data_IF_747596866493
#
_entry.id   IF_747596866493
#
_cell.length_a   1.000
_cell.length_b   1.000
_cell.length_c   1.000
_cell.angle_alpha   90.00
_cell.angle_beta   90.00
_cell.angle_gamma   90.00
#
_symmetry.space_group_name_H-M   'P 1'
#
loop_
_entity.id
_entity.type
_entity.pdbx_description
1 polymer ?
#
# COMPACT_ATOMS: atom_id res chain seq x y z
N UNK A 1 -10.87 -23.48 -6.37
CA UNK A 1 -10.63 -22.88 -7.60
C UNK A 1 -9.07 -22.04 -7.95
N UNK A 2 -8.60 -21.94 -9.01
CA UNK A 2 -7.01 -21.75 -8.93
C UNK A 2 -7.49 -20.58 -9.85
N UNK A 3 -7.45 -19.19 -9.45
CA UNK A 3 -6.67 -17.77 -10.13
C UNK A 3 -5.45 -17.52 -10.42
N UNK A 4 -4.96 -16.82 -11.47
CA UNK A 4 -3.93 -16.40 -11.58
C UNK A 4 -3.21 -15.21 -10.47
N UNK A 5 -1.97 -15.62 -10.18
CA UNK A 5 -1.45 -14.32 -9.52
C UNK A 5 -1.99 -13.18 -10.06
N UNK A 6 -1.70 -12.72 -11.12
CA UNK A 6 -1.80 -11.52 -12.01
C UNK A 6 -3.24 -10.90 -11.65
N UNK A 7 -4.35 -12.33 -12.38
CA UNK A 7 -5.71 -11.78 -11.47
C UNK A 7 -6.02 -10.91 -9.93
N UNK A 8 -5.35 -11.62 -9.13
CA UNK A 8 -5.50 -10.62 -7.76
C UNK A 8 -4.71 -9.81 -8.04
N UNK A 9 -3.53 -9.62 -8.23
CA UNK A 9 -2.87 -8.45 -8.31
C UNK A 9 -3.53 -7.10 -8.87
N UNK A 10 -4.27 -7.86 -10.07
CA UNK A 10 -5.08 -6.21 -10.75
C UNK A 10 -6.36 -6.06 -9.87
N UNK A 11 -6.79 -6.81 -9.24
CA UNK A 11 -7.97 -6.72 -8.12
C UNK A 11 -7.27 -5.56 -7.46
N UNK A 12 -6.50 -5.95 -6.91
CA UNK A 12 -5.65 -5.15 -5.70
C UNK A 12 -5.58 -3.83 -6.82
N UNK A 13 -4.79 -3.70 -7.26
CA UNK A 13 -4.22 -2.58 -7.76
C UNK A 13 -5.62 -1.34 -8.78
N UNK A 14 -6.45 -2.08 -8.70
CA UNK A 14 -8.15 -1.19 -9.78
C UNK A 14 -8.87 -1.07 -8.58
N UNK A 15 -8.70 -1.20 -7.04
CA UNK A 15 -9.37 -1.05 -5.81
C UNK A 15 -9.18 0.47 -5.32
N UNK A 16 -10.33 1.40 -5.83
CA UNK A 16 -10.30 2.47 -5.25
C UNK A 16 -10.97 2.67 -3.88
N UNK A 17 -10.81 3.74 -3.27
CA UNK A 17 -11.91 3.87 -2.17
C UNK A 17 -13.74 4.18 -2.67
N UNK A 18 -14.51 3.88 -1.72
CA UNK A 18 -15.61 3.80 -1.85
C UNK A 18 -16.38 5.40 -1.35
N UNK A 19 -17.27 5.72 -2.69
CA UNK A 19 -17.90 6.72 -2.03
C UNK A 19 -18.50 7.28 -0.30
N UNK A 20 -17.98 7.79 0.79
CA UNK A 20 -18.35 7.56 2.02
C UNK A 20 -17.22 6.53 2.70
N UNK A 21 -16.61 5.65 2.36
CA UNK A 21 -15.96 5.03 2.85
C UNK A 21 -14.87 5.78 3.72
N UNK A 22 -14.73 5.17 5.04
CA UNK A 22 -13.16 5.56 5.77
C UNK A 22 -12.08 5.35 5.33
N UNK A 23 -10.47 5.87 5.44
CA UNK A 23 -9.69 5.44 4.81
C UNK A 23 -8.95 4.31 5.41
N UNK A 24 -9.40 3.75 6.97
CA UNK A 24 -9.13 3.38 7.59
C UNK A 24 -9.48 1.59 7.47
N UNK A 25 -11.00 2.04 6.77
CA UNK A 25 -11.42 0.92 6.57
C UNK A 25 -11.25 0.62 4.78
N UNK A 26 -10.82 1.10 3.84
CA UNK A 26 -9.86 1.39 2.62
C UNK A 26 -8.75 0.33 2.49
N UNK A 27 -7.85 1.15 3.67
CA UNK A 27 -6.43 0.07 3.94
C UNK A 27 -6.71 -0.87 4.35
N UNK A 28 -8.13 -1.09 5.26
CA UNK A 28 -7.62 -2.72 5.39
C UNK A 28 -8.39 -3.96 4.50
N UNK A 29 -9.30 -2.67 3.54
CA UNK A 29 -9.76 -4.15 2.47
C UNK A 29 -9.01 -4.33 1.59
N UNK A 30 -7.58 -3.07 1.55
CA UNK A 30 -6.17 -3.16 0.77
C UNK A 30 -5.37 -4.13 0.76
N UNK A 31 -5.40 -4.60 2.15
CA UNK A 31 -4.21 -5.75 3.16
C UNK A 31 -5.05 -6.62 2.66
N UNK A 32 -6.28 -7.14 3.33
CA UNK A 32 -7.07 -8.30 3.15
C UNK A 32 -6.86 -8.89 1.27
N UNK A 33 -6.83 -7.61 0.40
CA UNK A 33 -6.35 -8.29 -0.81
C UNK A 33 -4.42 -8.38 -1.32
N UNK A 34 -4.09 -7.87 -0.67
CA UNK A 34 -2.57 -8.05 -0.50
C UNK A 34 -2.55 -9.27 -0.50
N UNK A 35 -2.39 -9.71 0.92
CA UNK A 35 -2.24 -10.78 1.93
C UNK A 35 -1.93 -11.99 0.61
N UNK A 36 -2.92 -12.21 -0.40
CA UNK A 36 -2.77 -12.93 -0.98
C UNK A 36 -1.94 -13.20 -2.48
N UNK A 37 -1.25 -11.67 -2.40
CA UNK A 37 -0.30 -11.55 -3.64
C UNK A 37 0.94 -11.75 -3.98
N UNK A 38 1.74 -12.40 -3.01
CA UNK A 38 2.95 -12.90 -2.95
C UNK A 38 3.67 -12.16 -3.10
N UNK A 39 4.08 -10.66 -2.32
CA UNK A 39 5.01 -9.65 -2.70
C UNK A 39 6.43 -10.05 -2.32
N UNK A 40 6.71 -10.91 -2.12
CA UNK A 40 7.81 -11.60 -1.41
C UNK A 40 9.29 -11.79 -2.56
N UNK A 41 10.39 -11.19 -2.55
CA UNK A 41 11.45 -11.68 -3.64
C UNK A 41 12.37 -11.77 -2.80
N UNK A 42 13.23 -12.85 -3.07
CA UNK A 42 14.16 -13.54 -2.72
C UNK A 42 15.28 -12.56 -3.79
N UNK A 43 16.92 -12.59 -2.89
CA UNK A 43 17.68 -12.57 -4.01
C UNK A 43 19.12 -12.67 -3.34
N UNK A 44 19.97 -12.91 -3.68
CA UNK A 44 21.36 -12.94 -3.10
C UNK A 44 21.80 -11.63 -2.23
N UNK A 45 22.28 -11.70 -0.76
CA UNK A 45 22.61 -10.71 0.35
C UNK A 45 23.74 -9.93 -0.22
N UNK A 46 23.26 -8.26 -0.24
CA UNK A 46 24.57 -7.94 -0.85
C UNK A 46 25.38 -7.02 0.03
N UNK A 47 24.99 -7.68 1.08
CA UNK A 47 26.19 -7.14 2.76
C UNK A 47 26.99 -7.60 2.58
N UNK A 48 28.30 -7.09 2.80
CA UNK A 48 29.82 -7.53 3.10
C UNK A 48 29.24 -8.86 3.97
N UNK A 49 29.95 -9.81 3.60
CA UNK A 49 30.34 -11.37 4.33
C UNK A 49 28.78 -12.34 4.50
N UNK A 50 27.74 -11.76 3.92
CA UNK A 50 26.83 -12.13 4.18
C UNK A 50 26.41 -13.41 3.11
N UNK A 51 26.84 -14.57 3.62
CA UNK A 51 26.59 -15.44 2.68
C UNK A 51 25.22 -15.91 2.85
N UNK A 52 23.84 -15.97 2.32
CA UNK A 52 22.84 -16.45 2.25
C UNK A 52 21.74 -15.30 1.22
N UNK A 53 20.52 -15.75 1.24
CA UNK A 53 19.80 -15.23 0.67
C UNK A 53 18.87 -13.90 1.34
N UNK A 54 19.09 -12.86 1.01
CA UNK A 54 17.68 -11.99 1.64
C UNK A 54 16.13 -12.15 0.80
N UNK A 55 15.23 -11.91 1.81
CA UNK A 55 14.07 -11.72 1.55
C UNK A 55 13.69 -10.44 2.11
N UNK A 56 13.30 -9.39 0.58
CA UNK A 56 11.80 -8.04 1.22
C UNK A 56 10.61 -8.72 0.75
N UNK A 57 10.04 -7.89 1.53
CA UNK A 57 8.33 -8.43 1.55
C UNK A 57 8.03 -6.69 1.23
N UNK A 58 7.60 -6.19 0.16
CA UNK A 58 6.68 -5.02 -0.68
C UNK A 58 5.78 -5.06 -0.44
N UNK A 59 4.55 -6.30 0.45
CA UNK A 59 3.39 -5.90 0.52
C UNK A 59 2.54 -4.83 1.28
N UNK A 60 3.38 -3.84 2.07
CA UNK A 60 2.97 -2.60 2.71
C UNK A 60 3.20 -1.54 1.93
N UNK A 61 4.25 -1.73 1.25
CA UNK A 61 4.41 -0.38 -0.21
C UNK A 61 3.85 -0.39 -1.11
N UNK A 62 3.30 -1.57 -1.36
CA UNK A 62 2.22 -1.73 -2.81
C UNK A 62 1.01 -1.40 -1.95
N UNK A 63 0.45 -1.80 -0.85
CA UNK A 63 -0.61 -1.32 -0.35
C UNK A 63 -0.85 0.04 -0.15
N UNK A 64 0.03 0.90 0.32
CA UNK A 64 0.67 2.10 0.49
C UNK A 64 0.57 3.03 -1.45
N UNK A 65 0.97 2.58 -1.98
CA UNK A 65 1.03 3.19 -3.51
C UNK A 65 -0.17 3.19 -3.82
N UNK A 66 -1.25 1.95 -3.65
CA UNK A 66 -2.72 1.93 -3.98
C UNK A 66 -3.35 3.04 -3.22
N UNK A 67 -2.99 2.76 -1.63
CA UNK A 67 -3.72 3.44 -1.07
C UNK A 67 -3.86 4.94 -1.50
N UNK A 68 -2.64 5.49 -1.82
CA UNK A 68 -2.70 7.04 -2.33
C UNK A 68 -3.48 7.11 -3.07
N UNK A 69 -3.25 6.44 -4.53
CA UNK A 69 -3.97 6.37 -5.44
C UNK A 69 -5.50 6.28 -5.72
N UNK A 70 -5.68 5.52 -5.03
CA UNK A 70 -7.48 5.62 -5.03
C UNK A 70 -8.08 6.00 -3.94
N UNK A 71 -7.43 7.15 -3.49
CA UNK A 71 -8.22 8.17 -2.26
C UNK A 71 -9.17 9.20 -3.19
N UNK A 72 -10.44 8.62 -2.87
CA UNK A 72 -11.43 9.25 -3.78
C UNK A 72 -11.87 10.87 -3.83
N UNK A 73 -11.24 11.00 -2.37
CA UNK A 73 -11.39 12.73 -2.62
C UNK A 73 -10.18 13.44 -3.01
N UNK A 74 -10.16 14.21 -4.27
CA UNK A 74 -9.10 14.67 -4.83
C UNK A 74 -8.25 16.04 -4.13
N UNK A 75 -8.83 16.64 -3.08
CA UNK A 75 -8.02 17.52 -2.32
C UNK A 75 -7.29 16.57 -1.53
N UNK A 76 -8.05 16.03 -0.26
CA UNK A 76 -7.54 14.89 0.30
C UNK A 76 -6.51 14.46 -0.52
N UNK A 77 -5.94 13.71 -1.64
CA UNK A 77 -5.49 13.11 -2.32
C UNK A 77 -4.02 14.25 -2.93
N UNK A 78 -4.47 14.87 -3.21
CA UNK A 78 -3.45 16.28 -3.39
C UNK A 78 -2.99 17.02 -2.54
N UNK A 79 -3.30 16.69 -1.03
CA UNK A 79 -2.81 17.20 0.20
C UNK A 79 -1.79 16.46 0.86
N UNK A 80 -2.27 14.99 0.18
CA UNK A 80 -1.57 13.91 0.96
C UNK A 80 -0.33 13.92 0.22
N UNK A 81 0.12 13.76 -1.13
CA UNK A 81 0.73 14.01 -1.96
C UNK A 81 1.61 14.96 -2.06
N UNK A 82 1.33 15.75 -1.56
CA UNK A 82 1.82 17.29 -1.57
C UNK A 82 2.68 17.24 -0.17
N UNK A 83 2.80 15.99 1.20
CA UNK A 83 3.50 15.83 1.66
C UNK A 83 5.02 15.04 1.60
N UNK A 84 6.41 16.21 1.70
CA UNK A 84 7.19 15.94 1.34
C UNK A 84 8.37 14.68 2.04
N UNK A 85 7.85 14.14 2.97
CA UNK A 85 7.84 13.03 3.73
C UNK A 85 7.14 11.74 3.87
N UNK A 86 5.94 11.98 2.66
CA UNK A 86 5.44 10.79 2.37
C UNK A 86 6.18 10.03 1.67
N UNK A 87 6.91 9.34 1.07
CA UNK A 87 7.81 8.35 0.75
C UNK A 87 8.09 7.50 1.87
N UNK A 88 8.91 8.53 3.08
CA UNK A 88 9.25 7.78 4.23
C UNK A 88 8.43 7.11 5.36
N UNK A 89 7.31 7.72 5.18
CA UNK A 89 6.36 6.86 6.20
C UNK A 89 6.15 5.52 6.37
N UNK A 90 5.54 4.66 7.25
CA UNK A 90 4.91 3.87 7.12
C UNK A 90 3.50 3.63 6.64
N UNK A 91 2.96 2.99 6.24
CA UNK A 91 1.50 2.41 5.60
C UNK A 91 0.76 3.16 6.80
N UNK A 92 1.15 2.42 7.99
CA UNK A 92 0.71 3.09 9.23
C UNK A 92 0.29 4.46 9.42
N UNK A 93 1.31 5.07 9.12
CA UNK A 93 1.40 6.45 9.47
C UNK A 93 0.84 7.63 8.39
N UNK A 94 1.03 7.03 7.37
CA UNK A 94 0.23 7.35 5.98
C UNK A 94 -1.30 7.23 6.00
N UNK A 95 -2.02 6.28 6.94
CA UNK A 95 -3.58 6.35 7.07
C UNK A 95 -3.51 7.51 7.98
N UNK A 96 -2.68 7.47 9.29
CA UNK A 96 -2.78 8.49 10.53
C UNK A 96 -2.89 9.77 9.48
N UNK A 97 -1.75 10.09 9.01
CA UNK A 97 -1.88 11.04 7.59
C UNK A 97 -3.16 11.67 7.56
N UNK A 98 -3.83 10.67 6.50
CA UNK A 98 -4.80 11.13 5.57
C UNK A 98 -6.09 11.23 6.59
N UNK A 99 -6.27 10.76 7.84
CA UNK A 99 -7.09 10.99 8.79
C UNK A 99 -7.36 12.22 9.20
N UNK A 100 -6.17 12.74 9.27
CA UNK A 100 -5.79 13.82 10.34
C UNK A 100 -6.19 15.35 9.30
N UNK A 101 -5.97 14.77 7.93
CA UNK A 101 -6.81 16.25 7.19
C UNK A 101 -8.21 16.21 6.72
N UNK A 102 -8.87 14.97 7.17
CA UNK A 102 -10.36 15.04 7.58
C UNK A 102 -10.77 15.95 8.65
N UNK A 103 -10.26 16.28 9.61
CA UNK A 103 -10.92 17.15 10.72
C UNK A 103 -10.87 18.28 10.36
N UNK A 104 -11.57 19.13 9.83
CA UNK A 104 -12.19 20.47 9.51
C UNK A 104 -13.27 20.73 9.48
#
# INVERSE_FOLDING_TARGET
>A
MRVALSTRRATLLQTGQDHGEHVRQYASRLKGLANVCKWTKSGPCSAEGCTGSAQIDYTDDIVKLVLLNGIADEDIRKNVLGTTDIDSRSLADTVTLIDGIVVC
#
